data_IF_435873104254
#
_entry.id   IF_435873104254
#
_cell.length_a   1.000
_cell.length_b   1.000
_cell.length_c   1.000
_cell.angle_alpha   90.00
_cell.angle_beta   90.00
_cell.angle_gamma   90.00
#
_symmetry.space_group_name_H-M   'P 1'
#
loop_
_entity.id
_entity.type
_entity.pdbx_description
1 polymer ?
#
# COMPACT_ATOMS: atom_id res chain seq x y z
N UNK A 1 6.89 -12.88 8.29
CA UNK A 1 6.39 -11.59 8.15
C UNK A 1 5.51 -11.23 7.46
N UNK A 2 4.41 -10.48 7.00
CA UNK A 2 3.34 -9.58 5.96
C UNK A 2 3.48 -8.91 5.57
N UNK A 3 3.48 -8.24 4.53
CA UNK A 3 3.40 -6.81 4.42
C UNK A 3 2.02 -6.08 4.11
N UNK A 4 2.09 -4.80 4.52
CA UNK A 4 0.77 -4.31 3.76
C UNK A 4 0.90 -2.72 3.35
N UNK A 5 0.46 -2.72 2.07
CA UNK A 5 1.19 -1.50 1.26
C UNK A 5 -0.02 -0.44 0.63
N UNK A 6 0.95 0.61 0.13
CA UNK A 6 -0.32 1.25 -0.11
C UNK A 6 0.20 2.19 -1.23
N UNK A 7 -0.36 3.09 -2.01
CA UNK A 7 0.09 4.30 -2.61
C UNK A 7 -0.52 5.70 -2.54
N UNK A 8 0.74 6.45 -2.28
CA UNK A 8 0.57 8.28 -2.40
C UNK A 8 0.79 8.82 -3.39
N UNK A 9 0.14 9.50 -4.06
CA UNK A 9 1.08 10.57 -5.03
C UNK A 9 -0.49 11.72 -5.51
N UNK A 10 0.74 13.07 -5.93
CA UNK A 10 -0.19 14.14 -5.87
C UNK A 10 -0.69 14.73 -4.76
N UNK A 11 -1.44 15.76 -4.63
CA UNK A 11 -1.66 15.90 -3.50
C UNK A 11 -3.31 15.86 -3.12
N UNK A 12 -3.75 15.10 -3.92
CA UNK A 12 -4.98 14.43 -3.55
C UNK A 12 -5.01 14.00 -1.94
N UNK A 13 -4.59 12.96 -1.90
CA UNK A 13 -4.20 12.52 -0.21
C UNK A 13 -3.05 12.65 0.26
N UNK A 14 -3.54 13.89 1.62
CA UNK A 14 -2.34 13.47 2.74
C UNK A 14 -1.82 12.64 3.26
N UNK A 15 -0.49 12.94 4.07
CA UNK A 15 0.03 11.82 4.92
C UNK A 15 -0.73 11.19 5.71
N UNK A 16 -1.80 12.41 6.36
CA UNK A 16 -2.67 12.09 7.13
C UNK A 16 -3.46 10.53 6.90
N UNK A 17 -3.91 10.25 5.66
CA UNK A 17 -4.68 9.29 5.00
C UNK A 17 -3.48 7.94 5.44
N UNK A 18 -2.54 8.27 5.06
CA UNK A 18 -1.37 7.21 4.92
C UNK A 18 -1.32 6.95 6.68
N UNK A 19 -1.01 7.92 7.22
CA UNK A 19 -0.78 7.71 8.68
C UNK A 19 -2.41 7.17 9.95
N UNK A 20 -3.63 7.55 9.15
CA UNK A 20 -4.32 6.90 9.79
C UNK A 20 -4.93 4.89 9.25
N UNK A 21 -4.35 4.84 8.40
CA UNK A 21 -4.44 3.67 7.57
C UNK A 21 -3.77 2.74 8.08
N UNK A 22 -2.16 3.16 8.60
CA UNK A 22 -0.87 2.17 9.56
C UNK A 22 -1.29 2.15 10.41
N UNK A 23 -2.15 3.13 11.12
CA UNK A 23 -2.73 2.80 12.50
C UNK A 23 -4.08 1.65 12.67
N UNK A 24 -4.71 1.61 11.50
CA UNK A 24 -6.01 0.87 11.26
C UNK A 24 -5.71 -0.52 11.38
N UNK A 25 -4.49 -0.68 10.46
CA UNK A 25 -4.17 -2.06 10.16
C UNK A 25 -3.02 -2.62 11.73
N UNK A 26 -2.28 -1.47 12.04
CA UNK A 26 -1.57 -1.93 13.18
C UNK A 26 -2.51 -2.74 14.19
N UNK A 27 -3.83 -1.93 14.33
CA UNK A 27 -4.83 -2.47 15.80
C UNK A 27 -5.64 -3.57 15.34
N UNK A 28 -5.83 -4.18 13.85
CA UNK A 28 -6.49 -4.88 13.47
C UNK A 28 -5.53 -5.70 12.74
N UNK A 29 -4.47 -6.10 12.83
CA UNK A 29 -3.82 -6.74 11.61
C UNK A 29 -2.78 -7.65 13.03
N UNK A 30 -3.03 -8.78 13.28
CA UNK A 30 -2.22 -9.60 14.41
C UNK A 30 -0.57 -10.11 13.81
N UNK A 31 -0.06 -10.34 13.20
CA UNK A 31 0.37 -11.25 12.34
C UNK A 31 1.49 -9.64 12.32
N UNK A 32 2.84 -9.87 12.55
CA UNK A 32 4.11 -9.27 12.83
C UNK A 32 4.04 -8.59 10.91
N UNK A 33 3.94 -7.24 11.19
CA UNK A 33 3.77 -7.08 9.76
C UNK A 33 4.83 -5.56 9.30
N UNK A 34 5.31 -5.26 8.01
CA UNK A 34 5.74 -3.94 7.39
C UNK A 34 4.67 -3.35 6.96
N UNK A 35 4.47 -2.07 7.25
CA UNK A 35 4.10 -1.15 6.58
C UNK A 35 4.45 0.13 5.48
N UNK A 36 3.89 -0.37 3.99
CA UNK A 36 4.74 0.70 3.00
C UNK A 36 4.10 1.18 2.31
N UNK A 37 4.62 2.77 1.88
CA UNK A 37 4.08 3.50 1.28
C UNK A 37 4.56 4.00 -0.18
N UNK A 38 4.09 3.43 -1.42
CA UNK A 38 4.99 4.21 -2.11
C UNK A 38 3.98 5.44 -2.18
N UNK A 39 5.94 6.47 -2.98
CA UNK A 39 5.34 7.94 -2.82
C UNK A 39 6.37 8.33 -3.49
N UNK A 40 6.11 9.94 -4.26
CA UNK A 40 7.13 10.82 -4.37
C UNK A 40 7.14 11.57 -3.01
N UNK A 41 6.86 11.72 -2.65
CA UNK A 41 6.24 12.72 -1.09
C UNK A 41 6.36 11.84 -0.08
N UNK A 42 7.48 11.64 0.97
CA UNK A 42 7.45 11.76 2.46
C UNK A 42 6.96 12.11 3.40
N UNK A 43 6.57 13.50 3.21
CA UNK A 43 6.77 14.56 3.92
C UNK A 43 5.66 14.15 5.17
N UNK A 44 5.27 14.18 6.31
CA UNK A 44 4.58 13.83 6.79
C UNK A 44 4.32 12.47 7.82
N UNK A 45 4.73 11.44 6.81
CA UNK A 45 4.87 10.17 7.22
C UNK A 45 5.17 10.30 8.61
N UNK A 46 4.41 9.02 8.82
CA UNK A 46 4.80 8.53 10.59
C UNK A 46 6.17 7.70 10.44
N UNK A 47 6.90 7.56 11.18
CA UNK A 47 8.37 7.27 11.45
C UNK A 47 8.52 5.47 10.75
N UNK A 48 7.24 4.83 10.97
CA UNK A 48 7.32 3.68 11.18
C UNK A 48 6.91 3.26 9.91
N UNK A 49 6.47 4.16 8.70
CA UNK A 49 5.92 3.70 7.57
C UNK A 49 7.72 3.66 6.41
N UNK A 50 7.75 2.46 6.15
CA UNK A 50 8.58 2.34 5.06
C UNK A 50 8.13 3.20 4.16
N UNK A 51 9.41 3.79 2.92
CA UNK A 51 8.60 4.87 2.09
C UNK A 51 9.92 3.88 0.64
N UNK A 52 8.96 3.54 -0.20
CA UNK A 52 9.53 3.35 -1.87
C UNK A 52 9.13 4.24 -2.30
N UNK A 53 9.73 4.75 -3.48
CA UNK A 53 9.59 5.34 -5.07
C UNK A 53 8.46 4.73 -5.52
N UNK A 54 7.41 5.79 -5.67
CA UNK A 54 6.22 5.23 -7.04
C UNK A 54 7.01 4.52 -8.00
N UNK A 55 6.28 2.93 -8.50
CA UNK A 55 7.01 2.33 -9.51
C UNK A 55 6.30 2.59 -10.97
N UNK A 56 7.37 2.92 -11.68
CA UNK A 56 7.06 3.54 -13.12
C UNK A 56 6.26 2.64 -13.71
N UNK A 57 5.54 3.41 -14.72
CA UNK A 57 4.51 2.97 -15.57
C UNK A 57 4.66 4.03 -16.59
N UNK A 58 4.94 2.95 -18.19
CA UNK A 58 5.00 3.83 -19.15
C UNK A 58 3.41 4.04 -20.09
N UNK A 59 2.64 4.80 -19.38
CA UNK A 59 1.70 4.75 -20.01
C UNK A 59 1.49 5.81 -21.69
N UNK A 60 0.99 5.62 -22.81
CA UNK A 60 0.76 6.44 -23.87
C UNK A 60 0.33 8.08 -23.36
N UNK A 61 0.82 8.38 -23.81
CA UNK A 61 1.00 9.94 -23.50
C UNK A 61 -0.74 10.20 -24.07
N UNK A 62 -1.72 11.66 -22.97
CA UNK A 62 -2.86 11.86 -23.45
C UNK A 62 -3.92 11.14 -22.94
N UNK A 63 -3.40 9.86 -21.99
CA UNK A 63 -4.63 8.75 -21.81
C UNK A 63 -5.04 9.73 -20.05
N UNK A 64 -5.98 9.90 -20.04
CA UNK A 64 -6.77 10.04 -18.66
C UNK A 64 -6.13 9.57 -17.43
N UNK A 65 -5.93 10.01 -16.02
CA UNK A 65 -5.63 9.65 -15.00
C UNK A 65 -6.32 8.88 -14.28
N UNK A 66 -5.95 7.29 -14.72
CA UNK A 66 -7.20 6.55 -13.99
C UNK A 66 -6.90 5.15 -12.72
N UNK A 67 -5.72 5.92 -12.01
CA UNK A 67 -5.18 5.09 -11.51
C UNK A 67 -4.56 4.11 -11.67
N UNK A 68 -4.11 4.01 -13.06
CA UNK A 68 -3.61 2.68 -13.61
C UNK A 68 -1.67 2.34 -13.10
N UNK A 69 -1.52 3.57 -12.57
CA UNK A 69 0.03 3.43 -11.46
C UNK A 69 -0.04 1.99 -10.68
N UNK A 70 -1.53 1.64 -10.16
CA UNK A 70 -1.54 0.56 -9.28
C UNK A 70 -1.54 -0.30 -9.99
N UNK A 71 -1.47 -1.08 -11.54
CA UNK A 71 -1.14 -1.82 -12.13
C UNK A 71 0.74 -2.30 -11.68
N UNK A 72 1.17 -1.10 -11.43
CA UNK A 72 2.57 -1.83 -10.71
C UNK A 72 2.50 -2.51 -9.97
N UNK A 73 1.69 -2.72 -8.91
CA UNK A 73 1.72 -3.65 -7.94
C UNK A 73 1.97 -5.03 -7.99
N UNK A 74 1.36 -5.55 -9.40
CA UNK A 74 1.87 -6.92 -9.98
C UNK A 74 3.03 -6.88 -10.32
N UNK A 75 3.82 -6.05 -10.54
CA UNK A 75 5.42 -6.17 -10.91
C UNK A 75 5.98 -7.67 -9.59
N UNK A 76 6.63 -8.76 -10.31
CA UNK A 76 7.24 -9.42 -9.69
C UNK A 76 8.61 -9.16 -8.94
N UNK A 77 9.18 -7.87 -8.74
CA UNK A 77 9.71 -7.44 -7.94
C UNK A 77 9.03 -5.63 -7.73
N UNK A 78 7.98 -5.76 -6.63
CA UNK A 78 7.72 -4.56 -6.08
C UNK A 78 8.55 -4.10 -4.72
N UNK A 79 9.78 -3.08 -5.42
CA UNK A 79 10.85 -3.07 -3.90
C UNK A 79 11.35 -4.21 -3.73
N UNK A 80 11.75 -4.28 -2.79
CA UNK A 80 12.17 -5.11 -1.77
C UNK A 80 10.95 -6.03 -1.01
N UNK A 81 9.94 -5.39 -1.08
CA UNK A 81 8.72 -6.78 -0.92
C UNK A 81 8.84 -8.26 -0.73
N UNK A 82 9.22 -9.21 0.38
CA UNK A 82 9.38 -10.73 0.01
C UNK A 82 8.07 -11.16 1.30
N UNK A 83 7.11 -12.16 0.31
CA UNK A 83 6.53 -13.07 1.39
C UNK A 83 4.75 -12.30 0.76
N UNK A 84 3.75 -12.91 1.63
CA UNK A 84 2.05 -12.66 1.65
C UNK A 84 2.35 -11.06 1.48
N UNK A 85 1.18 -10.01 0.63
CA UNK A 85 1.33 -8.57 0.56
C UNK A 85 -0.40 -8.75 0.35
N UNK A 86 -0.53 -8.04 1.29
CA UNK A 86 -1.92 -6.87 0.89
C UNK A 86 -1.68 -5.78 0.71
N UNK A 87 -2.59 -5.01 -0.32
CA UNK A 87 -2.71 -4.01 -1.16
C UNK A 87 -4.13 -3.13 -0.46
N UNK A 88 -4.23 -2.19 0.34
CA UNK A 88 -4.82 -1.23 0.64
C UNK A 88 -4.80 -0.05 0.08
N UNK A 89 -6.23 0.63 -0.42
CA UNK A 89 -6.58 2.21 -0.67
C UNK A 89 -6.52 2.99 0.42
N UNK A 90 -6.37 4.31 -0.14
CA UNK A 90 -5.91 5.70 1.43
C UNK A 90 -7.34 5.96 1.84
N UNK A 91 -8.23 5.52 1.05
CA UNK A 91 -9.96 5.99 1.36
C UNK A 91 -10.84 5.01 2.34
N UNK A 92 -10.03 3.98 2.32
CA UNK A 92 -10.67 2.57 3.15
C UNK A 92 -10.88 3.04 4.73
N UNK A 93 -11.60 1.79 5.47
CA UNK A 93 -11.96 2.13 7.28
C UNK A 93 -11.75 0.54 7.40
N UNK A 94 -10.94 0.42 8.24
CA UNK A 94 -10.86 -1.06 8.54
C UNK A 94 -11.81 -1.12 10.39
N UNK A 95 -12.12 -2.08 9.98
CA UNK A 95 -13.07 -2.13 11.26
C UNK A 95 -12.96 -3.29 12.20
N UNK A 96 -12.22 -4.61 11.48
CA UNK A 96 -12.44 -5.20 11.71
C UNK A 96 -11.03 -6.50 11.43
N UNK A 97 -11.02 -8.04 12.17
CA UNK A 97 -9.67 -8.20 11.77
C UNK A 97 -9.17 -8.17 10.33
N UNK A 98 -8.08 -8.27 9.93
CA UNK A 98 -7.39 -8.26 8.53
C UNK A 98 -6.27 -10.10 8.39
N UNK A 99 -6.59 -10.32 9.49
CA UNK A 99 -5.96 -11.96 9.76
C UNK A 99 -6.44 -12.66 8.35
N UNK A 100 -7.92 -12.97 8.47
CA UNK A 100 -8.10 -14.20 7.52
C UNK A 100 -8.10 -13.86 6.08
N UNK A 101 -7.51 -12.60 5.62
CA UNK A 101 -7.20 -12.30 4.14
C UNK A 101 -5.69 -12.90 3.97
N UNK A 102 -5.00 -13.31 5.10
CA UNK A 102 -3.86 -13.51 4.83
C UNK A 102 -3.41 -15.23 4.58
N UNK A 103 -5.10 -15.61 5.35
CA UNK A 103 -4.94 -17.25 5.42
C UNK A 103 -5.72 -17.62 3.80
N UNK A 104 -6.22 -16.95 3.06
CA UNK A 104 -6.36 -17.15 1.93
C UNK A 104 -5.34 -17.28 1.10
N UNK A 105 -5.51 -18.73 -0.29
CA UNK A 105 -4.66 -19.36 -1.09
C UNK A 105 -3.97 -17.61 -1.86
N UNK A 106 -2.68 -17.72 -2.07
CA UNK A 106 -2.31 -16.76 -2.81
C UNK A 106 -1.00 -16.03 -2.01
N UNK A 107 0.07 -15.06 -2.52
CA UNK A 107 1.02 -14.28 -2.61
C UNK A 107 0.31 -12.55 -2.50
N UNK A 108 -0.35 -12.49 -3.54
CA UNK A 108 -0.78 -10.93 -3.28
C UNK A 108 -2.17 -11.25 -2.99
N UNK A 109 -2.87 -9.73 -2.59
CA UNK A 109 -4.11 -9.42 -2.50
C UNK A 109 -4.24 -8.29 -2.11
N UNK A 110 -5.51 -7.80 -3.11
CA UNK A 110 -5.99 -6.45 -3.43
C UNK A 110 -7.27 -6.35 -2.72
N UNK A 111 -7.37 -5.03 -2.08
CA UNK A 111 -8.62 -5.14 -1.29
C UNK A 111 -9.58 -3.99 -1.52
#
# INVERSE_FOLDING_TARGET
MVNVICMKWGDKYGANYVNILRAMVRRHLSLPHRFVCFTENASGLHPEVEVFPLPELELPDGIPERCWRKLCTFDRQLGDLHGPTLFLDLDVVVLGSLDSLFELPGKFFIC
#
